data_IF_681335057516
#
_entry.id   IF_681335057516
#
_cell.length_a   1.000
_cell.length_b   1.000
_cell.length_c   1.000
_cell.angle_alpha   90.00
_cell.angle_beta   90.00
_cell.angle_gamma   90.00
#
_symmetry.space_group_name_H-M   'P 1'
#
loop_
_entity.id
_entity.type
_entity.pdbx_description
1 polymer ?
#
# COMPACT_ATOMS: atom_id res chain seq x y z
N UNK A 1 -16.68 -11.60 -38.33
CA UNK A 1 -15.80 -12.29 -37.37
C UNK A 1 -15.24 -11.36 -36.16
N UNK A 2 -15.99 -11.88 -34.97
CA UNK A 2 -15.21 -11.48 -34.10
C UNK A 2 -13.73 -11.87 -33.39
N UNK A 3 -12.91 -11.16 -33.63
CA UNK A 3 -11.34 -11.38 -32.60
C UNK A 3 -12.05 -11.86 -31.03
N UNK A 4 -12.13 -13.02 -30.79
CA UNK A 4 -11.78 -13.15 -29.03
C UNK A 4 -10.32 -12.19 -29.21
N UNK A 5 -10.42 -11.24 -27.91
CA UNK A 5 -9.08 -10.44 -27.64
C UNK A 5 -8.45 -11.46 -26.45
N UNK A 6 -7.44 -11.57 -26.80
CA UNK A 6 -6.70 -12.53 -25.44
C UNK A 6 -6.76 -11.61 -24.24
N UNK A 7 -6.85 -13.06 -23.76
CA UNK A 7 -7.29 -11.99 -21.99
C UNK A 7 -5.63 -11.98 -20.76
N UNK A 8 -5.99 -10.88 -20.63
CA UNK A 8 -4.83 -10.19 -20.11
C UNK A 8 -4.12 -11.28 -19.04
N UNK A 9 -3.08 -11.83 -19.27
CA UNK A 9 -2.21 -12.55 -18.35
C UNK A 9 -1.85 -12.13 -17.28
N UNK A 10 -1.69 -12.66 -15.96
CA UNK A 10 -1.10 -12.35 -14.95
C UNK A 10 0.42 -12.22 -15.25
N UNK A 11 1.09 -11.11 -14.34
CA UNK A 11 2.37 -11.27 -14.55
C UNK A 11 3.05 -11.66 -13.18
N UNK A 12 4.21 -12.58 -13.58
CA UNK A 12 5.04 -13.19 -12.48
C UNK A 12 5.97 -11.82 -12.16
N UNK A 13 5.93 -11.86 -10.94
CA UNK A 13 6.69 -10.56 -9.68
C UNK A 13 7.72 -11.95 -8.98
N UNK A 14 8.45 -10.95 -8.20
CA UNK A 14 9.51 -10.99 -7.36
C UNK A 14 9.64 -10.12 -6.47
N UNK A 15 9.66 -10.74 -5.16
CA UNK A 15 9.63 -9.40 -4.06
C UNK A 15 11.21 -9.02 -3.84
N UNK A 16 11.00 -7.73 -3.79
CA UNK A 16 12.88 -6.93 -4.09
C UNK A 16 12.56 -6.01 -2.29
N UNK A 17 14.15 -6.73 -1.82
CA UNK A 17 14.54 -5.40 -0.80
C UNK A 17 13.87 -5.93 0.92
N UNK A 18 13.90 -4.67 1.23
CA UNK A 18 12.93 -5.04 2.90
C UNK A 18 11.44 -4.04 2.59
N UNK A 19 10.79 -4.40 3.48
CA UNK A 19 9.46 -3.77 3.28
C UNK A 19 9.62 -2.54 4.12
N UNK A 20 9.14 -1.05 2.97
CA UNK A 20 9.02 0.30 3.54
C UNK A 20 8.37 0.79 4.70
N UNK A 21 8.46 0.72 6.13
CA UNK A 21 7.60 1.62 6.82
C UNK A 21 7.08 3.02 6.08
N UNK A 22 5.70 3.49 5.94
CA UNK A 22 5.25 4.25 5.44
C UNK A 22 3.72 4.68 5.92
N UNK A 23 3.43 6.32 6.21
CA UNK A 23 2.49 6.92 5.57
C UNK A 23 1.81 7.19 4.64
N UNK A 24 0.34 6.89 4.14
CA UNK A 24 0.08 7.26 2.51
C UNK A 24 -1.17 7.80 3.00
N UNK A 25 -0.45 9.32 2.44
CA UNK A 25 -1.16 10.50 2.72
C UNK A 25 -1.85 10.96 1.83
N UNK A 26 -3.23 11.85 1.99
CA UNK A 26 -3.84 12.40 0.06
C UNK A 26 -3.40 13.87 0.84
N UNK A 27 -2.96 15.06 0.06
CA UNK A 27 -2.01 16.51 -0.01
C UNK A 27 -3.28 17.13 -0.16
N UNK A 28 -4.40 16.96 -0.67
CA UNK A 28 -5.49 17.83 -0.78
C UNK A 28 -6.11 18.13 0.07
N UNK A 29 -6.53 19.61 -0.09
CA UNK A 29 -7.65 19.95 1.01
C UNK A 29 -8.61 19.46 1.26
N UNK A 30 -9.74 18.93 0.04
CA UNK A 30 -10.46 18.40 0.53
C UNK A 30 -10.57 16.95 0.33
N UNK A 31 -9.14 16.37 0.64
CA UNK A 31 -9.38 15.16 0.52
C UNK A 31 -8.00 14.76 1.97
N UNK A 32 -7.85 15.70 2.34
CA UNK A 32 -6.41 15.61 3.00
C UNK A 32 -6.48 15.24 4.45
N UNK A 33 -5.61 13.83 4.65
CA UNK A 33 -5.79 12.97 5.96
C UNK A 33 -4.51 11.73 5.71
N UNK A 34 -4.42 10.82 6.26
CA UNK A 34 -3.56 9.43 6.06
C UNK A 34 -4.35 8.84 6.10
N UNK A 35 -4.27 7.33 5.46
CA UNK A 35 -4.88 6.33 5.31
C UNK A 35 -4.81 5.46 6.76
N UNK A 36 -5.53 4.73 7.46
CA UNK A 36 -6.02 4.51 8.54
C UNK A 36 -6.41 3.14 8.71
N UNK A 37 -6.29 2.57 9.92
CA UNK A 37 -7.72 1.48 9.78
C UNK A 37 -8.57 1.82 11.06
N UNK A 38 -9.35 2.26 11.35
CA UNK A 38 -10.68 1.80 12.45
C UNK A 38 -10.78 0.65 13.31
N UNK A 39 -10.38 0.75 14.35
CA UNK A 39 -10.82 -0.04 15.52
C UNK A 39 -12.29 -0.06 15.97
N UNK A 40 -12.80 -1.60 16.15
CA UNK A 40 -14.15 -1.41 16.62
C UNK A 40 -14.45 -0.89 18.26
N UNK A 41 -15.35 -0.96 18.46
CA UNK A 41 -15.39 -0.69 20.26
C UNK A 41 -14.78 -2.01 21.29
N UNK A 42 -14.75 -3.04 20.82
CA UNK A 42 -14.72 -4.31 21.13
C UNK A 42 -12.87 -4.36 20.90
N UNK A 43 -11.81 -3.58 20.64
CA UNK A 43 -10.95 -3.20 19.71
C UNK A 43 -10.06 -3.74 18.81
N UNK A 44 -10.89 -5.14 17.93
CA UNK A 44 -10.89 -5.35 17.06
C UNK A 44 -10.24 -4.35 15.97
N UNK A 45 -9.33 -4.69 14.59
CA UNK A 45 -9.61 -4.04 13.48
C UNK A 45 -10.71 -4.43 12.69
N UNK A 46 -11.09 -3.06 12.08
CA UNK A 46 -12.03 -2.79 11.22
C UNK A 46 -11.29 -3.30 9.69
N UNK A 47 -12.13 -4.29 8.57
CA UNK A 47 -11.99 -4.82 7.99
C UNK A 47 -11.99 -3.50 6.30
N UNK A 48 -11.90 -2.58 6.80
CA UNK A 48 -11.81 -1.26 5.96
C UNK A 48 -10.36 -0.01 6.11
N UNK A 49 -10.39 0.37 4.70
CA UNK A 49 -9.64 1.39 4.95
C UNK A 49 -10.60 2.87 5.48
N UNK A 50 -9.75 3.74 5.90
CA UNK A 50 -9.89 5.13 6.31
C UNK A 50 -9.09 5.97 6.36
N UNK A 51 -9.94 7.74 5.75
CA UNK A 51 -9.22 8.54 5.80
C UNK A 51 -9.41 9.29 7.69
N UNK A 52 -8.06 9.00 7.57
CA UNK A 52 -8.07 10.76 9.29
C UNK A 52 -7.42 11.67 9.03
N UNK A 53 -7.74 12.73 9.16
CA UNK A 53 -7.69 14.32 8.90
C UNK A 53 -5.79 14.76 9.97
N UNK A 54 -6.12 13.72 11.20
CA UNK A 54 -4.89 14.67 11.79
C UNK A 54 -5.13 12.96 12.26
N UNK A 55 -3.32 12.17 12.33
CA UNK A 55 -2.79 10.86 13.01
C UNK A 55 -2.24 11.33 13.86
N UNK A 56 -2.53 11.43 15.49
CA UNK A 56 -1.55 11.72 16.89
C UNK A 56 -0.11 10.55 17.30
N UNK A 57 0.77 11.72 17.26
CA UNK A 57 2.06 11.15 17.01
C UNK A 57 2.03 9.68 17.86
N UNK A 58 2.14 8.89 17.44
CA UNK A 58 2.51 7.57 18.28
C UNK A 58 1.50 6.74 17.68
N UNK A 59 0.02 7.02 17.09
CA UNK A 59 -0.81 6.73 16.30
C UNK A 59 -0.42 4.83 15.49
N UNK A 60 -0.25 3.62 15.84
CA UNK A 60 0.60 3.05 15.07
C UNK A 60 -0.02 2.56 13.85
N UNK A 61 -1.59 2.75 14.22
CA UNK A 61 -2.82 2.35 13.18
C UNK A 61 -3.10 2.84 11.74
N UNK A 62 -1.99 3.82 11.58
CA UNK A 62 -1.62 4.46 10.31
C UNK A 62 -0.72 3.55 9.27
N UNK A 63 0.14 3.36 10.24
CA UNK A 63 2.05 3.00 9.44
C UNK A 63 1.54 2.20 8.36
N UNK A 64 2.13 1.90 7.45
CA UNK A 64 1.76 0.97 6.79
C UNK A 64 2.72 0.39 6.06
N UNK A 65 3.16 -0.75 5.81
CA UNK A 65 3.99 -1.76 5.52
C UNK A 65 3.91 -1.76 4.00
N UNK A 66 5.02 -0.96 3.12
CA UNK A 66 4.93 -1.25 1.70
C UNK A 66 6.40 -2.38 1.57
N UNK A 67 5.64 -3.45 0.29
CA UNK A 67 6.33 -4.62 -0.16
C UNK A 67 6.50 -4.26 -1.52
N UNK A 68 7.82 -4.20 -2.08
CA UNK A 68 7.59 -3.71 -3.75
C UNK A 68 8.47 -4.91 -4.35
N UNK A 69 7.81 -5.20 -5.79
CA UNK A 69 8.19 -5.97 -6.35
C UNK A 69 8.22 -5.66 -7.73
N UNK A 70 9.52 -6.70 -8.08
CA UNK A 70 9.90 -6.57 -9.53
C UNK A 70 9.05 -7.89 -10.29
N UNK A 71 8.99 -7.13 -11.75
CA UNK A 71 8.38 -8.36 -12.84
C UNK A 71 8.81 -8.57 -14.24
N UNK A 72 8.54 -9.50 -14.15
CA UNK A 72 8.89 -10.09 -15.65
C UNK A 72 7.80 -10.38 -16.64
N UNK A 73 7.23 -9.56 -17.73
CA UNK A 73 7.93 -9.12 -18.17
C UNK A 73 8.53 -7.23 -16.81
N UNK A 74 9.37 -6.52 -17.11
CA UNK A 74 9.44 -5.11 -16.13
C UNK A 74 8.19 -4.62 -16.73
N UNK A 75 7.66 -4.19 -15.69
CA UNK A 75 6.45 -2.66 -16.19
C UNK A 75 6.87 -1.60 -16.57
N UNK A 76 6.49 -1.05 -17.25
CA UNK A 76 6.84 0.57 -17.76
C UNK A 76 6.21 1.95 -16.87
N UNK A 77 5.10 1.88 -16.14
CA UNK A 77 4.28 2.86 -15.67
C UNK A 77 4.49 2.12 -14.03
N UNK A 78 5.02 2.15 -13.54
CA UNK A 78 5.20 2.26 -12.30
C UNK A 78 6.34 0.72 -11.54
N UNK A 79 5.54 0.47 -10.16
CA UNK A 79 5.83 -0.56 -9.39
C UNK A 79 4.69 -1.14 -8.68
N UNK A 80 4.78 -2.72 -8.83
CA UNK A 80 4.09 -3.24 -7.95
C UNK A 80 4.55 -3.40 -6.39
N UNK A 81 3.17 -3.60 -5.75
CA UNK A 81 3.13 -3.27 -4.23
C UNK A 81 2.10 -4.19 -3.72
N UNK A 82 2.52 -4.59 -2.20
CA UNK A 82 1.48 -5.57 -1.03
C UNK A 82 1.65 -3.91 -0.36
N UNK A 83 0.42 -3.53 0.54
CA UNK A 83 0.25 -2.73 1.66
C UNK A 83 -0.34 -3.58 2.72
N UNK A 84 0.16 -3.07 3.69
CA UNK A 84 0.06 -3.88 5.45
C UNK A 84 -0.30 -2.66 5.98
N UNK A 85 -1.16 -2.54 6.79
CA UNK A 85 -1.32 -2.13 7.79
C UNK A 85 -0.44 -2.75 9.01
N UNK A 86 1.01 -2.02 9.59
CA UNK A 86 1.79 -2.45 11.22
C UNK A 86 1.45 -3.22 11.69
N UNK A 87 0.69 -2.45 12.38
CA UNK A 87 0.06 -3.05 13.92
C UNK A 87 -0.95 -4.36 13.84
N UNK A 88 -1.80 -4.05 12.98
CA UNK A 88 -2.38 -5.70 12.78
C UNK A 88 -2.49 -6.48 12.02
N UNK A 89 -1.24 -6.47 10.80
CA UNK A 89 -0.88 -7.60 10.26
C UNK A 89 -1.79 -7.46 8.75
N UNK A 90 -2.90 -6.72 8.72
CA UNK A 90 -4.34 -6.81 7.66
C UNK A 90 -3.33 -6.04 6.23
N UNK A 91 -3.95 -6.82 5.40
CA UNK A 91 -3.44 -6.77 4.06
C UNK A 91 -4.87 -5.69 3.63
N UNK A 92 -4.26 -4.89 2.16
CA UNK A 92 -5.17 -4.04 1.53
C UNK A 92 -5.05 -5.22 0.27
N UNK A 93 -6.51 -5.50 -0.10
CA UNK A 93 -7.03 -6.14 -0.74
C UNK A 93 -8.05 -6.01 -1.89
N UNK A 94 -8.29 -6.10 -2.97
CA UNK A 94 -9.54 -6.17 -4.11
C UNK A 94 -10.27 -7.46 -3.75
N UNK A 95 -11.19 -7.71 -3.51
CA UNK A 95 -12.48 -8.85 -3.28
C UNK A 95 -13.78 -7.82 -3.72
N UNK A 96 -14.54 -9.03 -4.45
CA UNK A 96 -15.52 -8.79 -5.18
C UNK A 96 -15.85 -8.86 -6.66
N UNK A 97 -16.77 -8.75 -7.71
CA UNK A 97 -16.62 -9.04 -8.59
C UNK A 97 -16.52 -8.08 -9.47
N UNK A 98 -15.82 -8.22 -10.54
CA UNK A 98 -15.28 -7.05 -11.51
C UNK A 98 -15.83 -5.84 -11.91
N UNK A 99 -16.83 -5.99 -11.91
CA UNK A 99 -17.55 -4.71 -11.88
C UNK A 99 -18.25 -4.42 -10.74
N UNK A 100 -18.23 -4.44 -9.51
CA UNK A 100 -18.35 -4.28 -8.42
C UNK A 100 -17.30 -4.75 -7.51
N UNK A 101 -15.94 -3.90 -7.54
CA UNK A 101 -14.25 -4.56 -7.03
C UNK A 101 -14.43 -3.71 -5.74
N UNK A 102 -14.48 -3.81 -4.54
CA UNK A 102 -14.42 -3.58 -3.04
C UNK A 102 -12.68 -3.21 -2.47
N UNK A 103 -12.57 -2.47 -1.92
CA UNK A 103 -11.49 -2.09 -1.32
C UNK A 103 -11.70 -3.17 0.39
N UNK A 104 -10.85 -4.03 0.51
CA UNK A 104 -11.04 -4.66 1.88
C UNK A 104 -9.78 -4.85 2.56
N UNK A 105 -9.73 -5.04 3.98
CA UNK A 105 -7.96 -5.27 5.23
C UNK A 105 -8.81 -6.94 5.02
N UNK A 106 -7.74 -7.91 4.81
CA UNK A 106 -7.71 -9.31 5.02
C UNK A 106 -6.37 -9.69 5.67
N UNK A 107 -6.87 -10.63 6.09
CA UNK A 107 -5.36 -11.93 6.38
C UNK A 107 -4.69 -12.44 5.67
N UNK A 108 -3.84 -12.39 5.37
CA UNK A 108 -3.17 -13.58 4.00
C UNK A 108 -1.60 -13.84 4.72
N UNK A 109 -1.25 -14.84 3.95
CA UNK A 109 0.27 -15.01 3.97
C UNK A 109 1.27 -14.42 4.05
N UNK A 110 2.81 -14.17 4.19
CA UNK A 110 3.66 -13.68 3.75
C UNK A 110 3.79 -13.18 2.60
N UNK A 111 3.74 -11.76 2.34
CA UNK A 111 3.86 -10.82 1.06
C UNK A 111 4.68 -11.41 0.53
N UNK A 112 5.97 -11.90 1.26
CA UNK A 112 7.29 -11.57 0.36
C UNK A 112 7.35 -13.02 -0.46
N UNK A 113 6.53 -13.90 -0.34
CA UNK A 113 6.01 -15.20 -1.01
C UNK A 113 4.94 -15.06 -2.18
N UNK A 114 4.64 -13.97 -2.43
CA UNK A 114 3.77 -13.68 -3.38
C UNK A 114 4.29 -13.08 -4.88
N UNK A 115 4.25 -14.26 -5.99
CA UNK A 115 4.99 -14.30 -7.04
C UNK A 115 4.04 -14.17 -8.11
N UNK A 116 2.56 -13.51 -8.23
CA UNK A 116 2.22 -13.58 -8.91
C UNK A 116 0.79 -12.01 -9.12
N UNK A 117 0.57 -11.15 -10.12
CA UNK A 117 0.20 -10.14 -9.55
C UNK A 117 -1.73 -10.40 -9.96
N UNK A 118 -2.10 -11.87 -9.60
CA UNK A 118 -3.36 -11.99 -9.51
C UNK A 118 -3.69 -12.43 -8.20
N UNK A 119 -3.19 -12.10 -7.36
CA UNK A 119 -3.19 -12.31 -6.17
C UNK A 119 -4.02 -10.71 -6.11
N UNK A 120 -4.68 -10.71 -4.86
CA UNK A 120 -5.76 -10.08 -4.73
C UNK A 120 -5.49 -8.42 -4.28
N UNK A 121 -4.22 -8.81 -2.96
CA UNK A 121 -3.49 -8.18 -2.42
C UNK A 121 -2.18 -6.97 -3.60
N UNK A 122 -2.29 -7.96 -4.73
CA UNK A 122 -1.22 -6.62 -5.23
C UNK A 122 -1.67 -5.71 -6.38
N UNK A 123 -1.43 -4.40 -5.92
CA UNK A 123 -1.48 -3.36 -6.51
C UNK A 123 -0.04 -2.86 -7.37
N UNK A 124 -0.48 -2.38 -8.43
CA UNK A 124 0.06 -1.38 -9.57
C UNK A 124 0.42 0.31 -8.65
N UNK A 125 1.50 0.38 -8.14
CA UNK A 125 1.78 1.77 -7.84
C UNK A 125 2.38 2.88 -8.69
N UNK A 126 1.80 4.01 -9.77
CA UNK A 126 1.85 4.61 -10.43
C UNK A 126 2.25 5.90 -10.08
N UNK A 127 2.98 6.82 -10.80
CA UNK A 127 3.33 8.08 -10.67
C UNK A 127 2.22 8.94 -11.32
N UNK A 128 1.50 9.60 -10.94
CA UNK A 128 0.55 10.34 -11.25
C UNK A 128 0.95 11.76 -12.44
N UNK A 129 1.11 11.68 -13.96
CA UNK A 129 1.27 12.43 -14.81
C UNK A 129 1.50 14.14 -14.09
N UNK A 130 0.68 14.62 -13.50
CA UNK A 130 1.01 15.99 -12.77
C UNK A 130 2.09 16.24 -12.08
N UNK A 131 2.86 15.06 -11.10
CA UNK A 131 3.56 15.21 -10.08
C UNK A 131 4.39 14.04 -10.12
N UNK A 132 5.42 14.00 -10.36
CA UNK A 132 5.92 12.71 -9.47
C UNK A 132 6.55 12.19 -8.11
N UNK A 133 6.03 13.17 -7.52
CA UNK A 133 5.64 12.54 -5.67
C UNK A 133 4.73 11.99 -5.45
N UNK A 134 3.49 12.77 -6.28
CA UNK A 134 2.53 11.90 -6.01
C UNK A 134 1.85 10.69 -6.80
N UNK A 135 1.37 9.43 -6.19
CA UNK A 135 1.09 8.55 -7.13
C UNK A 135 -0.76 7.63 -6.51
N UNK A 136 -0.52 6.99 -7.39
CA UNK A 136 -2.27 5.88 -7.46
C UNK A 136 -1.92 4.64 -7.02
N UNK A 137 -2.49 3.91 -6.50
CA UNK A 137 -2.66 2.31 -6.42
C UNK A 137 -3.70 1.60 -6.80
N UNK A 138 -2.98 1.26 -8.29
CA UNK A 138 -4.26 0.44 -9.32
C UNK A 138 -4.19 -0.99 -8.80
N UNK A 139 -5.37 -1.62 -8.31
CA UNK A 139 -5.55 -3.60 -7.87
C UNK A 139 -5.35 -3.89 -9.57
N UNK A 140 -4.36 -4.83 -9.04
CA UNK A 140 -4.22 -5.64 -10.84
C UNK A 140 -5.25 -6.85 -10.84
N UNK A 141 -6.37 -7.07 -9.93
CA UNK A 141 -7.07 -7.79 -10.12
C UNK A 141 -8.46 -6.87 -10.77
N UNK A 142 -8.56 -5.74 -9.85
CA UNK A 142 -9.81 -5.20 -10.13
C UNK A 142 -10.03 -4.19 -11.56
N UNK A 143 -8.61 -3.90 -11.95
CA UNK A 143 -8.23 -3.56 -13.19
C UNK A 143 -8.30 -4.89 -14.11
N UNK A 144 -8.34 -5.73 -14.14
CA UNK A 144 -8.63 -7.08 -14.61
C UNK A 144 -7.28 -7.20 -15.62
N UNK A 145 -5.98 -6.79 -14.76
CA UNK A 145 -4.64 -7.74 -15.24
C UNK A 145 -4.13 -6.00 -16.17
N UNK A 146 -5.03 -5.15 -16.17
CA UNK A 146 -4.61 -3.90 -17.03
C UNK A 146 -4.18 -2.80 -16.34
N UNK A 147 -3.67 -2.74 -15.00
CA UNK A 147 -3.73 -1.42 -14.08
C UNK A 147 -2.65 -0.68 -14.86
N UNK A 148 -2.21 -0.12 -16.14
CA UNK A 148 -1.09 0.49 -16.45
C UNK A 148 -2.34 1.36 -17.05
N UNK A 149 -3.57 0.80 -17.54
CA UNK A 149 -4.71 1.00 -18.61
C UNK A 149 -5.68 2.09 -17.73
N UNK A 150 -5.22 3.33 -17.92
CA UNK A 150 -6.48 4.13 -17.08
C UNK A 150 -7.77 3.95 -17.32
N UNK A 151 -8.45 3.90 -18.44
CA UNK A 151 -9.55 3.23 -18.66
C UNK A 151 -10.19 1.60 -18.07
N UNK A 152 -9.14 0.96 -18.29
CA UNK A 152 -9.29 -0.20 -17.04
C UNK A 152 -9.18 0.04 -15.09
N UNK A 153 -7.98 0.86 -15.16
CA UNK A 153 -7.58 0.89 -13.93
C UNK A 153 -8.67 1.04 -12.95
N UNK A 154 -8.57 0.30 -12.19
CA UNK A 154 -9.30 0.35 -10.47
C UNK A 154 -8.79 0.45 -9.38
N UNK A 155 -8.58 1.97 -9.00
CA UNK A 155 -7.87 2.62 -7.87
C UNK A 155 -8.22 3.09 -6.64
N UNK A 156 -7.52 2.82 -5.77
CA UNK A 156 -7.53 3.45 -4.32
C UNK A 156 -8.73 5.01 -4.28
N UNK A 157 -9.64 5.20 -3.97
CA UNK A 157 -10.12 6.35 -3.77
C UNK A 157 -11.04 6.68 -3.03
N UNK A 158 -10.89 7.80 -2.02
CA UNK A 158 -11.52 8.47 -1.13
C UNK A 158 -12.79 9.43 -0.53
N UNK A 159 -13.60 9.10 -0.03
CA UNK A 159 -14.49 10.03 0.29
C UNK A 159 -14.54 11.21 0.40
N UNK A 160 -15.56 12.32 0.14
CA UNK A 160 -15.19 13.50 0.69
C UNK A 160 -15.75 13.49 2.10
N UNK A 161 -16.52 12.23 2.89
CA UNK A 161 -16.92 12.00 4.24
C UNK A 161 -15.68 10.55 4.61
N UNK A 162 -15.31 11.48 5.91
CA UNK A 162 -13.80 11.20 6.14
C UNK A 162 -14.77 9.52 7.26
N UNK A 163 -16.07 9.23 7.43
CA UNK A 163 -16.64 8.40 7.59
C UNK A 163 -16.88 7.22 6.87
N UNK A 164 -17.00 7.56 5.46
CA UNK A 164 -16.95 6.47 4.74
C UNK A 164 -15.65 5.73 4.17
N UNK A 165 -15.10 4.30 4.29
CA UNK A 165 -13.78 4.02 3.97
C UNK A 165 -14.06 4.57 2.14
N UNK A 166 -12.34 4.08 2.23
CA UNK A 166 -11.99 4.28 1.12
C UNK A 166 -12.38 3.18 0.24
N UNK A 167 -12.66 3.31 -1.18
CA UNK A 167 -12.91 2.61 -2.37
C UNK A 167 -12.64 2.13 -3.21
N UNK A 168 -12.31 1.09 -4.31
CA UNK A 168 -11.60 0.77 -5.38
C UNK A 168 -12.74 1.54 -6.66
N UNK A 169 -12.11 2.73 -7.75
CA UNK A 169 -13.34 3.37 -8.50
C UNK A 169 -12.35 3.56 -9.66
N UNK A 170 -12.82 3.99 -10.74
CA UNK A 170 -11.89 3.78 -12.41
C UNK A 170 -10.93 4.85 -12.17
N UNK A 171 -9.65 4.47 -12.55
CA UNK A 171 -8.40 6.04 -12.63
C UNK A 171 -9.72 6.90 -13.26
N UNK A 172 -9.19 8.37 -13.06
CA UNK A 172 -9.74 9.89 -13.02
C UNK A 172 -11.48 9.60 -13.39
N UNK A 173 -12.01 8.73 -12.71
CA UNK A 173 -13.95 8.84 -12.54
C UNK A 173 -13.55 8.31 -11.38
N UNK A 174 -14.48 9.34 -10.37
CA UNK A 174 -14.81 10.08 -8.94
C UNK A 174 -15.30 11.41 -8.43
N UNK A 175 -15.78 11.60 -7.16
CA UNK A 175 -16.12 13.02 -6.66
C UNK A 175 -15.29 14.02 -7.41
N UNK A 176 -13.71 13.77 -7.52
CA UNK A 176 -12.83 14.15 -8.17
C UNK A 176 -11.43 13.50 -8.29
N UNK A 177 -10.24 13.98 -8.93
CA UNK A 177 -8.84 13.16 -9.55
C UNK A 177 -8.25 13.31 -8.09
N UNK A 178 -8.25 14.36 -7.33
CA UNK A 178 -7.45 14.64 -6.13
C UNK A 178 -7.63 13.49 -4.55
N UNK A 179 -8.94 12.90 -4.78
CA UNK A 179 -9.19 11.60 -4.31
C UNK A 179 -8.42 10.49 -3.98
N UNK A 180 -7.67 10.26 -5.27
CA UNK A 180 -7.20 9.21 -5.83
C UNK A 180 -5.54 9.37 -5.79
N UNK A 181 -4.89 10.31 -5.49
CA UNK A 181 -3.42 10.79 -5.12
C UNK A 181 -3.00 10.95 -3.50
N UNK A 182 -1.64 10.18 -3.69
CA UNK A 182 -1.58 9.86 -2.41
C UNK A 182 0.19 10.22 -2.68
N UNK A 183 0.99 10.85 -1.29
CA UNK A 183 2.40 10.56 -1.27
C UNK A 183 2.49 9.68 -0.01
N UNK A 184 3.54 9.32 0.09
CA UNK A 184 4.17 8.59 0.73
C UNK A 184 5.09 9.11 1.43
N UNK A 185 4.93 8.99 2.96
CA UNK A 185 5.94 9.90 3.78
C UNK A 185 6.49 8.52 5.06
N UNK A 186 7.80 9.02 5.18
CA UNK A 186 8.63 7.89 5.94
C UNK A 186 7.54 7.86 7.25
N UNK A 187 7.58 6.81 7.76
CA UNK A 187 6.95 6.66 9.00
C UNK A 187 8.05 6.73 10.31
N UNK A 188 7.93 8.01 10.69
CA UNK A 188 9.18 8.22 11.95
C UNK A 188 8.89 7.29 13.26
N UNK A 189 9.47 6.45 13.57
CA UNK A 189 9.34 6.02 14.46
C UNK A 189 10.68 5.94 15.47
N UNK A 190 9.81 6.29 16.56
CA UNK A 190 10.61 6.49 18.18
C UNK A 190 11.67 5.97 18.04
N UNK A 191 12.70 5.82 17.59
CA UNK A 191 13.79 4.58 17.85
C UNK A 191 14.19 4.73 19.61
N UNK A 192 13.62 3.80 20.31
CA UNK A 192 14.01 3.47 21.58
C UNK A 192 15.81 3.54 21.26
N UNK A 193 16.40 4.31 21.29
CA UNK A 193 18.03 4.16 21.46
C UNK A 193 17.97 4.75 22.57
N UNK A 194 18.63 3.75 23.47
CA UNK A 194 18.24 4.33 24.88
C UNK A 194 19.05 2.54 26.04
N UNK A 195 19.76 2.05 25.97
CA UNK A 195 20.66 1.50 27.16
C UNK A 195 20.76 0.59 26.36
N UNK A 196 22.09 0.20 25.46
CA UNK A 196 22.43 -0.88 25.79
C UNK A 196 24.63 -0.79 25.83
N UNK A 197 24.58 -0.98 26.85
CA UNK A 197 26.20 -0.91 27.51
C UNK A 197 27.33 -1.08 26.79
N UNK A 198 27.93 0.26 27.22
CA UNK A 198 29.18 0.10 27.09
C UNK A 198 29.93 -0.27 28.72
N UNK A 199 30.51 -1.13 29.01
CA UNK A 199 31.38 -1.34 29.58
C UNK A 199 31.63 -3.00 30.02
N UNK A 200 32.63 -3.49 29.14
CA UNK A 200 32.98 -4.87 29.72
C UNK A 200 34.01 -5.48 28.35
N UNK A 201 34.95 -4.97 28.35
CA UNK A 201 35.93 -5.88 27.47
C UNK A 201 37.36 -5.61 28.94
N UNK A 202 38.01 -6.15 29.63
CA UNK A 202 39.33 -5.87 29.92
C UNK A 202 39.82 -7.02 29.45
N UNK A 203 40.91 -7.34 29.56
CA UNK A 203 42.46 -8.09 28.99
C UNK A 203 42.82 -8.50 27.92
N UNK A 204 43.68 -7.88 26.81
CA UNK A 204 44.52 -8.98 26.56
C UNK A 204 46.58 -8.23 27.03
N UNK A 205 46.94 -9.17 27.55
CA UNK A 205 48.59 -9.71 27.66
C UNK A 205 48.75 -9.42 26.21
N UNK A 206 50.25 -8.62 25.59
CA UNK A 206 51.00 -9.42 24.75
C UNK A 206 51.91 -9.02 25.75
N UNK A 207 53.13 -10.18 26.15
CA UNK A 207 54.47 -10.04 25.74
C UNK A 207 55.31 -9.98 24.63
N UNK A 208 56.35 -9.29 24.49
CA UNK A 208 57.32 -9.37 23.93
C UNK A 208 58.33 -8.29 23.64
N UNK A 209 59.22 -7.69 24.07
CA UNK A 209 60.42 -7.29 23.66
C UNK A 209 60.52 -5.92 24.44
#
# INVERSE_FOLDING_TARGET
MWKLAALPIPQKIQFHGQPANRLIENPFPTYKGTLVQKTRQNGDPKAKVFRAAHVPAGNRDSTVLVYSYTSTPPVTGGTYVVLQFKESGLYFASKGRSWYPRLVLQEGEDATKITSTADPRVFLMKPTQNSAKDFVFASCVASKQKPDDPSKARVITLSRNKDKPAVLKLEEKGPSLESQYFKKKVARGRSRRGEQSDECQVQEEQHRN
#
